data_IF_480856807730
#
_entry.id   IF_480856807730
#
_cell.length_a   1.000
_cell.length_b   1.000
_cell.length_c   1.000
_cell.angle_alpha   90.00
_cell.angle_beta   90.00
_cell.angle_gamma   90.00
#
_symmetry.space_group_name_H-M   'P 1'
#
loop_
_entity.id
_entity.type
_entity.pdbx_description
1 polymer ?
#
# COMPACT_ATOMS: atom_id res chain seq x y z
N UNK A 1 53.57 -27.75 -7.83
CA UNK A 1 53.36 -26.53 -7.27
C UNK A 1 53.63 -25.38 -9.33
N UNK A 2 54.83 -25.69 -9.53
CA UNK A 2 54.99 -24.43 -11.12
C UNK A 2 53.80 -24.87 -11.99
N UNK A 3 53.25 -26.26 -12.27
CA UNK A 3 52.35 -26.45 -13.33
C UNK A 3 50.97 -26.04 -12.88
N UNK A 4 50.21 -25.35 -11.55
CA UNK A 4 49.09 -24.50 -11.38
C UNK A 4 49.30 -23.32 -11.53
N UNK A 5 50.38 -22.60 -11.06
CA UNK A 5 51.07 -21.15 -11.48
C UNK A 5 50.71 -20.81 -13.24
N UNK A 6 51.49 -21.75 -13.87
CA UNK A 6 51.20 -21.46 -15.30
C UNK A 6 50.00 -21.61 -15.63
N UNK A 7 48.65 -22.41 -15.04
CA UNK A 7 47.68 -22.67 -15.44
C UNK A 7 46.80 -21.47 -14.86
N UNK A 8 46.97 -20.77 -14.03
CA UNK A 8 46.57 -19.41 -13.02
C UNK A 8 46.67 -18.13 -14.18
N UNK A 9 48.29 -18.32 -14.89
CA UNK A 9 48.86 -17.15 -15.13
C UNK A 9 48.17 -16.90 -16.43
N UNK A 10 48.08 -18.09 -17.45
CA UNK A 10 47.40 -18.35 -18.90
C UNK A 10 46.24 -17.86 -18.71
N UNK A 11 45.19 -18.31 -17.67
CA UNK A 11 43.80 -18.41 -17.54
C UNK A 11 43.58 -16.26 -17.56
N UNK A 12 44.24 -15.96 -16.24
CA UNK A 12 44.74 -14.37 -16.41
C UNK A 12 44.67 -13.35 -17.15
N UNK A 13 46.10 -14.03 -18.09
CA UNK A 13 46.01 -13.38 -19.13
C UNK A 13 45.35 -13.47 -20.60
N UNK A 14 44.47 -14.61 -20.41
CA UNK A 14 43.42 -14.67 -21.78
C UNK A 14 42.04 -13.85 -21.02
N UNK A 15 41.70 -13.68 -19.87
CA UNK A 15 40.75 -12.79 -19.30
C UNK A 15 40.95 -11.31 -19.47
N UNK A 16 41.98 -10.89 -19.06
CA UNK A 16 42.72 -9.58 -18.96
C UNK A 16 42.91 -9.04 -20.87
N UNK A 17 43.04 -9.97 -22.07
CA UNK A 17 43.32 -9.79 -23.33
C UNK A 17 41.57 -9.86 -23.67
N UNK A 18 40.74 -10.41 -23.44
CA UNK A 18 39.12 -10.21 -23.89
C UNK A 18 38.47 -9.45 -23.15
N UNK A 19 38.72 -9.19 -21.82
CA UNK A 19 38.23 -7.76 -21.27
C UNK A 19 38.83 -6.39 -21.44
N UNK A 20 38.33 -5.59 -22.27
CA UNK A 20 39.27 -3.98 -22.08
C UNK A 20 38.46 -3.81 -20.47
N UNK A 21 39.40 -2.49 -20.12
CA UNK A 21 38.73 -2.06 -18.70
C UNK A 21 37.75 -1.24 -18.90
N UNK A 22 37.30 -0.39 -19.94
CA UNK A 22 36.07 0.10 -20.35
C UNK A 22 34.73 -1.05 -20.28
N UNK A 23 35.08 -2.25 -20.65
CA UNK A 23 33.50 -3.18 -21.20
C UNK A 23 33.78 -3.80 -19.53
N UNK A 24 34.77 -4.04 -18.98
CA UNK A 24 34.63 -4.37 -17.84
C UNK A 24 33.86 -3.64 -16.78
N UNK A 25 34.33 -2.66 -17.29
CA UNK A 25 33.63 -0.67 -15.74
C UNK A 25 32.20 -0.59 -16.59
N UNK A 26 31.73 -0.84 -17.54
CA UNK A 26 30.81 -0.69 -18.34
C UNK A 26 29.57 -1.90 -17.59
N UNK A 27 29.72 -3.09 -17.65
CA UNK A 27 29.28 -4.42 -17.24
C UNK A 27 28.99 -4.42 -15.68
N UNK A 28 30.09 -4.31 -14.82
CA UNK A 28 30.16 -3.87 -13.30
C UNK A 28 29.03 -2.04 -12.72
N UNK A 29 29.09 -1.36 -14.09
CA UNK A 29 28.07 -0.57 -14.10
C UNK A 29 26.82 -0.86 -13.87
N UNK A 30 26.27 -1.27 -15.00
CA UNK A 30 25.34 -2.20 -15.39
C UNK A 30 24.38 -2.96 -14.43
N UNK A 31 25.29 -4.10 -14.07
CA UNK A 31 25.12 -4.66 -12.72
C UNK A 31 24.67 -3.98 -11.48
N UNK A 32 25.43 -2.79 -11.20
CA UNK A 32 24.96 -1.63 -10.28
C UNK A 32 23.73 -1.09 -9.96
N UNK A 33 23.96 -0.98 -11.17
CA UNK A 33 22.50 0.32 -11.48
C UNK A 33 21.55 -0.76 -11.73
N UNK A 34 21.30 -1.57 -12.31
CA UNK A 34 20.40 -2.54 -12.48
C UNK A 34 19.89 -3.22 -11.31
N UNK A 35 20.84 -3.65 -10.43
CA UNK A 35 20.45 -4.04 -9.09
C UNK A 35 20.00 -3.19 -8.04
N UNK A 36 20.50 -1.86 -8.14
CA UNK A 36 19.46 -0.68 -7.24
C UNK A 36 18.87 0.24 -7.87
N UNK A 37 18.48 -0.16 -8.78
CA UNK A 37 16.81 0.12 -9.60
C UNK A 37 15.45 -1.16 -9.59
N UNK A 38 16.45 -1.88 -9.11
CA UNK A 38 15.23 -3.11 -8.97
C UNK A 38 14.34 -2.68 -7.73
N UNK A 39 14.38 -1.98 -6.81
CA UNK A 39 13.55 -2.01 -6.00
C UNK A 39 12.88 -0.57 -5.79
N UNK A 40 13.27 0.33 -7.16
CA UNK A 40 12.77 1.52 -7.10
C UNK A 40 11.33 1.22 -8.59
N UNK A 41 11.53 0.10 -9.21
CA UNK A 41 10.50 -0.14 -10.04
C UNK A 41 9.18 -0.40 -9.23
N UNK A 42 7.62 0.14 -9.51
CA UNK A 42 6.89 -0.22 -9.05
C UNK A 42 6.37 -1.91 -9.06
N UNK A 43 6.79 -2.51 -8.00
CA UNK A 43 6.01 -3.85 -8.43
C UNK A 43 4.64 -3.86 -7.95
N UNK A 44 4.81 -4.48 -8.67
CA UNK A 44 2.98 -5.24 -9.37
C UNK A 44 3.01 -6.00 -8.27
N UNK A 45 1.99 -5.12 -6.63
CA UNK A 45 1.23 -6.29 -5.53
C UNK A 45 0.46 -7.21 -6.67
N UNK A 46 -0.44 -6.81 -7.58
CA UNK A 46 -1.85 -7.49 -7.74
C UNK A 46 -1.62 -9.11 -7.86
N UNK A 47 -0.09 -9.78 -8.23
CA UNK A 47 -0.09 -11.06 -8.59
C UNK A 47 -0.18 -11.83 -7.01
N UNK A 48 0.41 -11.14 -5.54
CA UNK A 48 0.51 -11.56 -4.69
C UNK A 48 -0.82 -11.77 -4.04
N UNK A 49 -2.04 -11.04 -4.46
CA UNK A 49 -3.37 -11.37 -3.85
C UNK A 49 -3.93 -12.82 -3.93
N UNK A 50 -3.53 -13.69 -4.56
CA UNK A 50 -3.90 -14.92 -4.69
C UNK A 50 -3.60 -15.90 -4.14
N UNK A 51 -3.20 -16.09 -2.43
CA UNK A 51 -3.40 -16.81 -1.19
C UNK A 51 -3.75 -16.23 -0.40
N UNK A 52 -5.32 -16.58 -0.15
CA UNK A 52 -5.76 -16.49 0.96
C UNK A 52 -7.20 -16.82 0.31
N UNK A 53 -7.81 -18.18 0.16
CA UNK A 53 -9.56 -18.51 0.95
C UNK A 53 -9.85 -18.71 1.76
N UNK A 54 -10.37 -17.94 2.15
CA UNK A 54 -11.93 -17.32 2.17
C UNK A 54 -12.42 -16.44 2.09
N UNK A 55 -13.43 -16.76 1.69
CA UNK A 55 -14.12 -15.61 0.85
C UNK A 55 -14.91 -14.92 1.85
N UNK A 56 -14.25 -13.22 2.10
CA UNK A 56 -15.00 -12.43 2.95
C UNK A 56 -16.70 -12.35 2.31
N UNK A 57 -17.75 -12.04 3.33
CA UNK A 57 -18.66 -11.53 2.85
C UNK A 57 -18.42 -10.38 2.34
N UNK A 58 -18.71 -10.14 1.07
CA UNK A 58 -18.19 -8.99 0.43
C UNK A 58 -19.62 -7.93 0.42
N UNK A 59 -20.05 -8.49 1.35
CA UNK A 59 -21.70 -7.25 1.54
C UNK A 59 -21.39 -7.29 3.00
N UNK A 60 -20.61 -7.20 4.06
CA UNK A 60 -20.36 -6.87 5.37
C UNK A 60 -19.82 -5.80 5.48
N UNK A 61 -20.55 -4.52 6.30
CA UNK A 61 -19.79 -3.42 6.55
C UNK A 61 -18.31 -3.62 7.66
N UNK A 62 -18.10 -4.67 8.07
CA UNK A 62 -16.83 -5.92 8.54
C UNK A 62 -16.03 -6.34 7.70
N UNK A 63 -16.37 -6.21 6.54
CA UNK A 63 -15.55 -6.77 5.59
C UNK A 63 -14.79 -6.13 4.90
N UNK A 64 -13.75 -5.90 4.33
CA UNK A 64 -12.05 -4.66 3.55
C UNK A 64 -12.95 -4.80 2.29
N UNK A 65 -13.52 -6.02 1.90
CA UNK A 65 -13.79 -6.39 0.78
C UNK A 65 -15.38 -5.83 0.31
N UNK A 66 -16.23 -5.19 1.46
CA UNK A 66 -17.29 -4.00 0.55
C UNK A 66 -16.94 -3.26 -0.07
N UNK A 67 -17.98 -3.24 -1.06
CA UNK A 67 -17.57 -2.63 -2.49
C UNK A 67 -17.60 -1.26 -2.15
N UNK A 68 -18.07 -0.36 -0.94
CA UNK A 68 -17.63 0.80 -0.63
C UNK A 68 -16.32 1.42 0.39
N UNK A 69 -15.80 0.21 0.55
CA UNK A 69 -14.62 0.29 0.79
C UNK A 69 -13.12 0.41 -0.32
N UNK A 70 -13.49 1.20 -1.49
CA UNK A 70 -12.75 1.01 -2.49
C UNK A 70 -11.19 1.57 -2.30
N UNK A 71 -11.78 2.44 -1.60
CA UNK A 71 -10.59 3.68 -1.22
C UNK A 71 -10.12 3.56 -0.32
N UNK A 72 -10.54 2.94 1.08
CA UNK A 72 -10.38 3.08 2.47
C UNK A 72 -8.57 2.53 2.68
N UNK A 73 -7.83 3.38 3.66
CA UNK A 73 -6.86 2.49 4.43
C UNK A 73 -6.83 2.51 5.77
N UNK A 74 -6.57 1.61 6.48
CA UNK A 74 -6.55 1.73 7.72
C UNK A 74 -7.77 0.80 8.55
N UNK A 75 -8.15 1.05 9.83
CA UNK A 75 -8.84 0.02 9.85
C UNK A 75 -10.73 0.81 10.00
N UNK A 76 -11.27 -0.15 9.72
CA UNK A 76 -12.95 0.25 9.45
C UNK A 76 -13.20 0.21 10.95
N UNK A 77 -13.93 1.98 10.68
CA UNK A 77 -14.88 2.44 12.46
C UNK A 77 -16.16 1.26 12.84
N UNK A 78 -17.01 0.59 11.41
CA UNK A 78 -17.87 -0.88 11.47
C UNK A 78 -17.39 -1.81 13.21
N UNK A 79 -15.74 -2.12 12.83
CA UNK A 79 -15.09 -2.93 13.53
C UNK A 79 -14.60 -2.50 15.00
N UNK A 80 -14.69 -0.70 15.33
CA UNK A 80 -14.19 -0.49 16.19
C UNK A 80 -14.83 0.60 17.14
N UNK A 81 -16.54 0.19 17.17
CA UNK A 81 -17.29 0.68 17.88
C UNK A 81 -18.45 1.79 17.29
N UNK A 82 -18.19 1.89 16.01
CA UNK A 82 -18.38 3.17 15.71
C UNK A 82 -19.42 2.23 14.17
N UNK A 83 -19.87 3.10 13.08
CA UNK A 83 -20.78 2.82 12.57
C UNK A 83 -19.62 2.62 10.99
N UNK A 84 -20.35 1.97 9.57
CA UNK A 84 -19.04 2.43 8.48
C UNK A 84 -19.36 3.57 8.39
N UNK A 85 -20.11 5.05 8.48
CA UNK A 85 -20.10 5.84 8.08
C UNK A 85 -19.98 7.20 9.40
N UNK A 86 -20.13 6.48 10.74
CA UNK A 86 -19.78 7.29 11.85
C UNK A 86 -18.78 6.70 12.46
N UNK A 87 -18.12 7.90 13.46
CA UNK A 87 -16.97 7.67 14.47
C UNK A 87 -17.74 6.99 15.66
N UNK A 88 -16.91 6.08 16.29
CA UNK A 88 -17.24 5.72 17.63
C UNK A 88 -17.29 6.84 18.20
N UNK A 89 -17.88 6.37 19.94
CA UNK A 89 -17.86 7.03 20.82
C UNK A 89 -16.90 7.47 21.12
N UNK A 90 -16.46 9.36 21.69
CA UNK A 90 -15.32 9.43 22.18
C UNK A 90 -13.96 9.59 21.15
N UNK A 91 -14.49 9.58 19.49
CA UNK A 91 -13.63 9.93 18.48
C UNK A 91 -14.50 11.11 18.12
N UNK A 92 -13.35 12.06 17.43
CA UNK A 92 -14.03 12.92 16.56
C UNK A 92 -14.04 13.04 15.05
N UNK A 93 -14.36 13.24 14.18
CA UNK A 93 -13.93 13.16 12.29
C UNK A 93 -13.17 14.38 12.18
N UNK A 94 -11.71 14.05 11.79
CA UNK A 94 -11.24 14.66 11.01
C UNK A 94 -11.50 16.13 9.81
N UNK A 95 -10.99 17.09 10.14
CA UNK A 95 -12.02 17.77 8.94
C UNK A 95 -11.56 17.44 7.41
N UNK A 96 -10.35 16.72 7.31
CA UNK A 96 -9.87 16.31 5.75
C UNK A 96 -10.18 14.87 5.70
N UNK A 97 -10.95 14.92 4.24
CA UNK A 97 -11.70 13.79 3.91
C UNK A 97 -10.99 13.55 2.38
N UNK A 98 -10.95 12.23 1.75
CA UNK A 98 -10.63 12.31 0.66
C UNK A 98 -11.86 11.24 -0.29
N UNK A 99 -11.76 11.49 -1.51
CA UNK A 99 -12.68 10.47 -2.28
C UNK A 99 -11.92 9.42 -3.07
N UNK A 100 -13.19 8.56 -3.40
CA UNK A 100 -13.07 7.62 -4.34
C UNK A 100 -13.81 7.02 -4.79
N UNK A 101 -13.88 6.26 -6.28
CA UNK A 101 -15.34 6.03 -6.85
C UNK A 101 -15.31 4.90 -6.83
N UNK A 102 -16.57 4.07 -6.12
CA UNK A 102 -16.26 2.80 -5.97
C UNK A 102 -17.41 2.28 -7.08
N UNK A 103 -17.39 0.35 -7.40
CA UNK A 103 -18.15 0.59 -7.67
C UNK A 103 -19.26 -0.64 -6.82
N UNK A 104 -20.65 -0.76 -6.94
CA UNK A 104 -21.30 -1.68 -6.33
C UNK A 104 -22.00 -2.42 -7.80
N UNK A 105 -21.38 -3.35 -7.25
CA UNK A 105 -21.61 -4.82 -8.07
C UNK A 105 -23.22 -5.66 -8.07
N UNK A 106 -24.28 -4.86 -6.90
CA UNK A 106 -24.99 -5.13 -6.52
C UNK A 106 -26.27 -4.50 -7.64
N UNK A 107 -26.14 -3.63 -7.81
CA UNK A 107 -26.85 -2.66 -8.56
C UNK A 107 -25.94 -1.99 -10.09
N UNK A 108 -24.67 -2.32 -9.97
CA UNK A 108 -24.05 -2.09 -11.44
C UNK A 108 -23.51 -0.62 -11.41
N UNK A 109 -24.05 0.50 -10.11
CA UNK A 109 -23.53 1.88 -10.12
C UNK A 109 -22.16 1.72 -9.35
N UNK A 110 -21.61 3.15 -10.02
CA UNK A 110 -20.52 3.93 -9.43
C UNK A 110 -21.01 5.04 -8.57
N UNK A 111 -20.25 4.64 -7.31
CA UNK A 111 -20.56 5.75 -5.99
C UNK A 111 -19.78 6.46 -5.85
N UNK A 112 -19.92 8.16 -5.72
CA UNK A 112 -18.75 8.61 -5.16
C UNK A 112 -18.71 8.45 -3.54
N UNK A 113 -17.50 8.02 -2.81
CA UNK A 113 -17.62 8.17 -1.64
C UNK A 113 -16.49 8.91 -0.59
N UNK A 114 -16.61 9.42 0.21
CA UNK A 114 -16.11 10.54 0.99
C UNK A 114 -15.32 8.94 2.15
N UNK A 115 -14.15 9.27 2.15
CA UNK A 115 -13.66 8.80 3.79
C UNK A 115 -12.87 9.90 4.70
N UNK A 116 -13.26 9.59 5.95
CA UNK A 116 -12.91 10.60 6.66
C UNK A 116 -12.29 9.25 8.38
N UNK A 117 -10.95 9.95 8.39
CA UNK A 117 -10.67 9.69 9.95
C UNK A 117 -11.31 9.74 11.34
N UNK A 118 -11.54 8.96 12.11
CA UNK A 118 -11.55 9.42 13.42
C UNK A 118 -10.59 9.46 13.98
N UNK A 119 -10.34 10.73 14.83
CA UNK A 119 -9.48 11.03 15.72
C UNK A 119 -9.43 10.73 17.22
N UNK A 120 -8.35 11.24 18.22
CA UNK A 120 -8.43 10.90 19.71
C UNK A 120 -8.77 9.73 20.49
N UNK A 121 -8.53 8.60 19.98
CA UNK A 121 -8.52 7.33 20.60
C UNK A 121 -7.24 6.91 19.74
N UNK A 122 -7.19 5.71 20.94
CA UNK A 122 -5.86 5.13 20.40
C UNK A 122 -5.55 4.11 19.00
N UNK A 123 -5.37 3.84 18.07
CA UNK A 123 -5.73 3.12 17.31
C UNK A 123 -6.59 1.25 17.63
N UNK A 124 -7.17 1.28 16.90
CA UNK A 124 -8.85 0.45 17.22
C UNK A 124 -8.02 -0.91 17.24
N UNK A 125 -7.34 -1.28 15.77
CA UNK A 125 -6.30 -2.50 15.52
C UNK A 125 -6.99 -3.89 15.16
N UNK A 126 -8.10 -3.27 14.44
CA UNK A 126 -9.45 -4.29 14.14
C UNK A 126 -9.93 -4.21 12.83
N UNK A 127 -9.96 -5.10 12.07
CA UNK A 127 -10.28 -4.97 10.34
C UNK A 127 -9.42 -3.89 9.95
N UNK A 128 -8.49 -4.39 9.77
CA UNK A 128 -7.36 -3.34 8.98
C UNK A 128 -7.45 -3.85 7.58
N UNK A 129 -7.65 -2.77 6.68
CA UNK A 129 -7.74 -2.64 5.39
C UNK A 129 -6.77 -1.64 4.71
N UNK A 130 -5.90 -2.48 3.64
CA UNK A 130 -5.02 -1.74 2.95
C UNK A 130 -5.15 -1.94 1.31
N UNK A 131 -6.14 -0.91 1.21
CA UNK A 131 -5.56 -0.70 -0.19
C UNK A 131 -5.20 0.27 -1.25
N UNK A 132 -3.69 -0.14 -1.66
CA UNK A 132 -2.85 0.66 -2.30
C UNK A 132 -2.78 0.51 -3.72
N UNK A 133 -3.72 1.68 -3.94
CA UNK A 133 -4.00 2.31 -5.35
C UNK A 133 -3.61 3.89 -5.92
N UNK A 134 -2.22 3.65 -5.46
CA UNK A 134 -1.49 4.44 -6.32
C UNK A 134 -1.36 5.92 -5.81
N UNK A 135 -2.61 6.66 -5.86
CA UNK A 135 -2.36 8.09 -5.52
C UNK A 135 -2.77 9.06 -3.98
N UNK A 136 -3.68 7.84 -3.19
CA UNK A 136 -4.01 7.45 -2.06
C UNK A 136 -3.41 8.03 -0.56
N UNK A 137 -3.38 8.58 0.07
CA UNK A 137 -2.87 8.19 1.75
C UNK A 137 -2.56 6.93 1.95
N UNK A 138 -1.32 5.91 1.97
CA UNK A 138 -1.35 4.83 2.23
C UNK A 138 -1.15 5.39 4.05
N UNK A 139 -1.99 4.47 4.91
CA UNK A 139 -2.72 5.09 6.15
C UNK A 139 -2.08 3.40 6.73
N UNK A 140 -0.55 3.17 7.47
CA UNK A 140 -0.01 2.14 8.19
C UNK A 140 0.16 2.40 9.59
N UNK A 141 -0.82 2.08 10.31
CA UNK A 141 -0.93 2.75 11.66
C UNK A 141 0.45 1.60 12.39
N UNK A 142 0.84 1.17 11.77
CA UNK A 142 2.26 0.07 12.79
C UNK A 142 3.30 1.06 12.17
N UNK A 143 3.04 2.49 11.73
CA UNK A 143 4.62 3.00 10.60
C UNK A 143 3.95 4.45 10.57
N UNK A 144 4.62 5.14 11.56
CA UNK A 144 4.67 6.57 11.98
C UNK A 144 4.81 7.25 10.53
N UNK A 145 5.31 6.88 9.63
CA UNK A 145 5.64 7.88 8.25
C UNK A 145 4.68 7.91 7.70
N UNK A 146 3.65 7.27 7.72
CA UNK A 146 2.03 7.45 6.57
C UNK A 146 1.61 8.92 6.97
N UNK A 147 0.96 9.44 6.33
CA UNK A 147 0.01 10.63 5.92
C UNK A 147 -0.98 10.40 7.09
N UNK A 148 -1.03 11.14 8.44
CA UNK A 148 -2.14 11.45 9.35
C UNK A 148 -2.90 12.23 9.63
N UNK A 149 -4.35 12.19 8.66
CA UNK A 149 -5.25 13.09 8.66
C UNK A 149 -5.78 13.70 9.75
N UNK A 150 -5.27 13.19 11.20
CA UNK A 150 -5.39 13.26 12.41
C UNK A 150 -5.00 14.73 12.97
N UNK A 151 -3.77 14.92 12.03
CA UNK A 151 -2.69 15.89 12.63
C UNK A 151 -3.62 17.43 12.38
N UNK A 152 -4.73 17.27 11.51
CA UNK A 152 -5.78 18.62 11.47
C UNK A 152 -6.65 18.44 12.86
N UNK A 153 -6.36 17.86 13.83
CA UNK A 153 -7.65 17.75 14.65
C UNK A 153 -6.63 18.17 15.99
N UNK A 154 -7.23 18.36 17.12
CA UNK A 154 -6.89 18.61 18.22
C UNK A 154 -6.18 17.40 18.98
N UNK A 155 -6.64 16.30 18.49
CA UNK A 155 -6.23 15.14 19.10
C UNK A 155 -5.64 14.44 17.71
N UNK A 156 -4.26 14.25 17.44
CA UNK A 156 -3.62 13.34 16.86
C UNK A 156 -3.81 12.08 16.43
N UNK A 157 -4.54 11.53 17.29
CA UNK A 157 -3.93 9.81 17.32
C UNK A 157 -5.69 9.12 16.76
N UNK A 158 -5.24 8.77 15.56
CA UNK A 158 -5.65 8.16 14.68
C UNK A 158 -6.30 6.65 15.55
N UNK A 159 -7.68 6.49 15.12
CA UNK A 159 -8.30 5.27 15.18
C UNK A 159 -8.88 4.73 14.13
N UNK A 160 -9.25 5.22 13.43
CA UNK A 160 -10.81 4.11 12.35
C UNK A 160 -11.15 5.29 11.35
N UNK A 161 -11.19 4.89 10.50
CA UNK A 161 -11.74 5.60 9.34
C UNK A 161 -13.77 5.48 8.92
N UNK A 162 -14.09 6.07 8.43
CA UNK A 162 -15.53 5.65 8.41
C UNK A 162 -15.55 6.27 6.52
N UNK A 163 -16.59 5.57 6.17
CA UNK A 163 -16.62 5.75 4.73
C UNK A 163 -18.47 6.12 4.68
N UNK A 164 -18.84 7.48 3.73
CA UNK A 164 -19.92 8.03 3.53
C UNK A 164 -20.28 8.20 2.07
N UNK A 165 -20.85 7.54 1.55
CA UNK A 165 -22.16 7.82 0.15
C UNK A 165 -22.42 9.30 0.29
N UNK A 166 -21.41 10.28 -1.31
CA UNK A 166 -22.00 11.32 -1.67
C UNK A 166 -23.13 11.31 -2.63
N UNK A 167 -22.80 10.76 -3.31
CA UNK A 167 -23.51 10.41 -4.42
C UNK A 167 -23.25 9.28 -5.69
N UNK A 168 -24.17 9.45 -6.70
CA UNK A 168 -23.74 8.35 -7.54
C UNK A 168 -22.85 9.14 -8.78
N UNK A 169 -21.85 8.47 -9.17
CA UNK A 169 -20.77 8.96 -10.05
C UNK A 169 -21.94 9.05 -11.61
N UNK A 170 -22.11 9.76 -12.36
CA UNK A 170 -22.61 10.13 -13.64
C UNK A 170 -21.28 9.94 -14.68
N UNK A 171 -21.91 8.70 -15.46
CA UNK A 171 -21.09 8.56 -16.52
C UNK A 171 -21.04 9.47 -17.78
#
# INVERSE_FOLDING_TARGET
MRKLDQLCERSTRSLAQRTSRRSLLASLGQLLTGAALLPLLPMDRAGRARAAEAKPRADSPESCEYWKYCAIDGFLCSCCGGTSASCPPGAAPSPISWIGTCHNAADGRDYIVSYNDCCGKSSCGTCDCNRNEGEKPIYRPSRNNDLNWCLANADVNYHCTVSVILGVAEN
#
